data_IF_268574429252
#
_entry.id   IF_268574429252
#
_cell.length_a   1.000
_cell.length_b   1.000
_cell.length_c   1.000
_cell.angle_alpha   90.00
_cell.angle_beta   90.00
_cell.angle_gamma   90.00
#
_symmetry.space_group_name_H-M   'P 1'
#
loop_
_entity.id
_entity.type
_entity.pdbx_description
1 polymer ?
#
# COMPACT_ATOMS: atom_id res chain seq x y z
N UNK A 1 -3.81 -3.69 -31.52
CA UNK A 1 -3.28 -4.21 -30.55
C UNK A 1 -2.43 -4.59 -29.24
N UNK A 2 -0.87 -4.55 -29.78
CA UNK A 2 0.32 -3.97 -28.68
C UNK A 2 0.29 -3.13 -28.00
N UNK A 3 -0.51 -2.18 -27.90
CA UNK A 3 -0.54 -1.14 -27.29
C UNK A 3 -1.40 -1.07 -25.74
N UNK A 4 -2.30 -2.24 -25.90
CA UNK A 4 -3.23 -2.47 -24.70
C UNK A 4 -2.38 -3.58 -23.72
N UNK A 5 -1.68 -4.13 -24.78
CA UNK A 5 -0.48 -5.23 -24.00
C UNK A 5 0.39 -4.23 -22.86
N UNK A 6 0.62 -3.76 -23.50
CA UNK A 6 2.01 -2.42 -22.66
C UNK A 6 1.27 -1.67 -22.10
N UNK A 7 0.32 -1.17 -22.14
CA UNK A 7 -0.69 -0.38 -21.01
C UNK A 7 -0.79 -1.02 -19.49
N UNK A 8 -0.99 -2.62 -20.09
CA UNK A 8 -1.66 -3.42 -18.78
C UNK A 8 -0.38 -3.79 -18.00
N UNK A 9 0.74 -3.71 -18.64
CA UNK A 9 1.50 -4.24 -17.90
C UNK A 9 2.36 -3.19 -16.72
N UNK A 10 2.55 -1.82 -17.80
CA UNK A 10 2.56 -0.36 -17.13
C UNK A 10 1.80 -0.45 -16.09
N UNK A 11 0.30 -0.58 -16.18
CA UNK A 11 -0.73 -0.32 -14.80
C UNK A 11 -0.65 -1.51 -13.66
N UNK A 12 -0.29 -2.66 -14.39
CA UNK A 12 0.05 -3.99 -13.35
C UNK A 12 1.05 -3.68 -12.03
N UNK A 13 2.46 -2.98 -12.86
CA UNK A 13 3.41 -2.20 -12.61
C UNK A 13 3.12 -0.95 -11.88
N UNK A 14 2.46 -0.27 -12.03
CA UNK A 14 2.31 1.12 -11.24
C UNK A 14 1.40 0.38 -9.89
N UNK A 15 0.03 -0.51 -10.13
CA UNK A 15 -0.49 -0.85 -9.19
C UNK A 15 0.51 -2.06 -7.69
N UNK A 16 1.27 -2.49 -8.50
CA UNK A 16 2.25 -3.40 -7.90
C UNK A 16 2.73 -2.28 -6.34
N UNK A 17 3.82 -1.01 -7.68
CA UNK A 17 4.56 0.02 -6.91
C UNK A 17 3.60 0.57 -5.57
N UNK A 18 2.26 0.88 -5.97
CA UNK A 18 1.72 1.68 -4.90
C UNK A 18 1.48 0.47 -3.99
N UNK A 19 1.13 -0.34 -4.15
CA UNK A 19 0.60 -1.80 -3.13
C UNK A 19 2.40 -1.92 -2.15
N UNK A 20 3.49 -1.42 -2.80
CA UNK A 20 4.32 -2.07 -1.38
C UNK A 20 4.99 -0.57 -1.22
N UNK A 21 4.39 0.41 -1.51
CA UNK A 21 4.50 1.48 -1.01
C UNK A 21 3.55 2.02 0.66
N UNK A 22 1.69 1.81 0.23
CA UNK A 22 1.24 1.79 1.21
C UNK A 22 1.79 0.41 2.16
N UNK A 23 2.10 -0.83 2.02
CA UNK A 23 2.29 -1.98 3.00
C UNK A 23 3.31 -1.43 3.91
N UNK A 24 4.76 -0.78 3.22
CA UNK A 24 5.87 -0.52 3.93
C UNK A 24 5.64 0.53 5.10
N UNK A 25 4.29 1.51 4.66
CA UNK A 25 3.98 2.59 5.25
C UNK A 25 3.53 2.18 6.45
N UNK A 26 2.19 1.00 6.09
CA UNK A 26 1.81 0.10 7.35
C UNK A 26 2.69 -0.96 8.31
N UNK A 27 3.23 -1.34 7.59
CA UNK A 27 4.47 -1.94 8.62
C UNK A 27 5.49 -1.34 9.46
N UNK A 28 5.11 0.20 8.79
CA UNK A 28 6.72 1.49 9.75
C UNK A 28 5.65 1.36 11.08
N UNK A 29 4.42 1.59 10.90
CA UNK A 29 3.53 2.41 11.82
C UNK A 29 2.87 1.12 12.79
N UNK A 30 2.95 -0.06 12.50
CA UNK A 30 2.57 -1.31 13.04
C UNK A 30 4.00 -1.03 13.96
N UNK A 31 5.36 -1.08 13.30
CA UNK A 31 6.21 -1.38 14.38
C UNK A 31 6.42 -0.55 15.11
N UNK A 32 6.06 1.10 15.34
CA UNK A 32 6.03 2.13 15.60
C UNK A 32 5.32 2.20 16.80
N UNK A 33 4.05 1.40 16.54
CA UNK A 33 2.68 1.15 17.71
C UNK A 33 2.91 -0.29 18.55
N UNK A 34 4.00 -0.72 18.46
CA UNK A 34 4.50 -1.97 19.15
C UNK A 34 3.87 -2.98 18.93
N UNK A 35 3.07 -3.00 18.02
CA UNK A 35 2.46 -4.43 17.59
C UNK A 35 2.50 -5.05 16.27
N UNK A 36 2.40 -6.52 15.74
CA UNK A 36 2.80 -7.36 15.05
C UNK A 36 1.49 -7.04 13.97
N UNK A 37 2.08 -6.79 12.86
CA UNK A 37 0.84 -6.71 11.53
C UNK A 37 0.34 -8.40 11.68
N UNK A 38 0.83 -9.69 12.12
CA UNK A 38 -0.12 -10.40 12.42
C UNK A 38 -1.14 -10.72 13.34
N UNK A 39 -1.13 -9.61 14.45
CA UNK A 39 -2.07 -9.61 15.50
C UNK A 39 -2.98 -8.49 15.48
N UNK A 40 -3.47 -8.07 14.73
CA UNK A 40 -4.07 -6.43 14.26
C UNK A 40 -5.15 -7.57 13.25
N UNK A 41 -6.32 -6.70 13.52
CA UNK A 41 -7.29 -7.44 12.79
C UNK A 41 -7.90 -6.37 11.41
N UNK A 42 -8.31 -6.66 10.74
CA UNK A 42 -8.95 -6.00 9.35
C UNK A 42 -9.07 -4.17 9.68
N UNK A 43 -9.72 -4.10 10.50
CA UNK A 43 -10.23 -2.73 11.24
C UNK A 43 -9.13 -1.96 11.60
N UNK A 44 -7.87 -2.43 12.02
CA UNK A 44 -7.05 -1.70 12.48
C UNK A 44 -5.89 -1.42 11.18
N UNK A 45 -5.63 -2.45 10.80
CA UNK A 45 -5.09 -2.42 9.19
C UNK A 45 -5.46 -1.34 8.00
N UNK A 46 -6.77 -1.31 7.72
CA UNK A 46 -7.40 -0.52 7.30
C UNK A 46 -7.27 1.05 7.48
N UNK A 47 -6.99 1.26 9.06
CA UNK A 47 -6.97 2.54 9.40
C UNK A 47 -5.60 3.18 9.32
N UNK A 48 -4.47 1.76 9.02
CA UNK A 48 -2.92 2.38 8.73
C UNK A 48 -2.85 2.63 7.02
N UNK A 49 -3.78 1.84 6.22
CA UNK A 49 -4.05 1.64 4.95
C UNK A 49 -4.46 3.15 4.08
N UNK A 50 -5.87 3.83 4.98
CA UNK A 50 -6.22 5.25 4.58
C UNK A 50 -5.13 6.17 4.87
N UNK A 51 -4.32 5.81 6.09
CA UNK A 51 -3.34 6.93 6.61
C UNK A 51 -2.12 7.01 5.29
N UNK A 52 -2.05 5.47 4.99
CA UNK A 52 -0.60 5.35 4.02
C UNK A 52 -1.22 6.35 2.84
N UNK A 53 -2.93 6.54 2.20
CA UNK A 53 -3.19 6.87 0.81
C UNK A 53 -3.02 8.28 1.13
N UNK A 54 -3.51 9.34 2.07
CA UNK A 54 -3.22 10.12 2.45
C UNK A 54 -1.48 10.82 2.69
N UNK A 55 -0.68 10.14 3.05
CA UNK A 55 0.55 10.33 2.97
C UNK A 55 0.92 10.47 1.79
N UNK A 56 1.01 9.36 0.60
CA UNK A 56 0.74 9.00 -0.72
C UNK A 56 0.39 10.62 -2.02
N UNK A 57 -0.29 11.12 -1.27
CA UNK A 57 -1.01 12.05 -1.86
C UNK A 57 -0.23 13.66 -1.21
N UNK A 58 0.09 13.14 -0.55
CA UNK A 58 1.08 14.59 -0.15
C UNK A 58 2.51 14.92 -0.42
N UNK A 59 2.80 14.03 -2.00
CA UNK A 59 3.79 13.93 -2.67
C UNK A 59 3.54 13.83 -3.90
#
# INVERSE_FOLDING_TARGET
ARFLEVEQELALKDAVKKFIRRFNYVEVEATKSDRNLQDMNLQEMDVLWEKSKDQEKKF
#
